data_IF_339473577067
#
_entry.id   IF_339473577067
#
_cell.length_a   1.000
_cell.length_b   1.000
_cell.length_c   1.000
_cell.angle_alpha   90.00
_cell.angle_beta   90.00
_cell.angle_gamma   90.00
#
_symmetry.space_group_name_H-M   'P 1'
#
loop_
_entity.id
_entity.type
_entity.pdbx_description
1 polymer ?
#
# COMPACT_ATOMS: atom_id res chain seq x y z
N UNK A 1 -7.15 2.99 11.76
CA UNK A 1 -7.03 2.85 10.68
C UNK A 1 -7.07 1.19 10.81
N UNK A 2 -7.04 0.46 10.01
CA UNK A 2 -6.55 -1.25 9.84
C UNK A 2 -5.67 -0.96 8.70
N UNK A 3 -4.57 -0.55 8.54
CA UNK A 3 -3.62 -0.30 7.68
C UNK A 3 -2.33 -0.78 7.56
N UNK A 4 -1.59 -1.37 7.22
CA UNK A 4 0.00 -1.23 7.50
C UNK A 4 1.08 -0.77 6.50
N UNK A 5 2.23 -0.29 6.34
CA UNK A 5 3.05 0.06 5.56
C UNK A 5 3.87 -1.06 4.81
N UNK A 6 4.26 -1.17 3.42
CA UNK A 6 5.33 -2.17 2.01
C UNK A 6 5.87 -1.65 2.03
N UNK A 7 6.91 -1.73 1.47
CA UNK A 7 8.36 -1.92 0.86
C UNK A 7 8.42 -2.98 0.19
N UNK A 8 8.22 -2.87 -1.30
CA UNK A 8 9.24 -3.69 -1.91
C UNK A 8 10.31 -3.11 -2.83
N UNK A 9 11.49 -4.01 -2.86
CA UNK A 9 12.55 -3.78 -3.94
C UNK A 9 12.41 -4.38 -5.24
N UNK A 10 12.82 -3.75 -6.11
CA UNK A 10 12.79 -4.53 -7.45
C UNK A 10 14.63 -4.52 -7.97
N UNK A 11 14.72 -5.62 -7.77
CA UNK A 11 16.02 -6.47 -8.13
C UNK A 11 15.43 -7.22 -9.39
N UNK A 12 16.80 -8.02 -9.60
CA UNK A 12 16.68 -9.19 -10.53
C UNK A 12 15.97 -9.76 -10.78
N UNK A 13 15.47 -9.88 -9.73
CA UNK A 13 14.36 -10.83 -8.86
C UNK A 13 13.03 -10.91 -8.67
N UNK A 14 12.51 -9.13 -9.24
CA UNK A 14 11.59 -8.78 -8.77
C UNK A 14 10.49 -9.15 -8.10
N UNK A 15 10.50 -8.69 -6.80
CA UNK A 15 9.59 -8.54 -5.80
C UNK A 15 9.83 -8.41 -4.54
N UNK A 16 11.07 -8.54 -3.78
CA UNK A 16 11.32 -8.98 -2.38
C UNK A 16 10.78 -7.31 -1.43
N UNK A 17 10.17 -8.00 -0.62
CA UNK A 17 9.92 -7.61 0.71
C UNK A 17 10.80 -6.97 1.41
N UNK A 18 11.32 -6.03 1.65
CA UNK A 18 12.49 -4.97 2.27
C UNK A 18 11.83 -4.56 3.79
N UNK A 19 10.59 -4.04 3.61
CA UNK A 19 10.15 -3.44 4.47
C UNK A 19 8.61 -3.86 5.02
N UNK A 20 7.90 -4.06 6.13
CA UNK A 20 6.94 -4.11 6.38
C UNK A 20 6.37 -4.18 7.82
N UNK A 21 5.72 -2.88 8.45
CA UNK A 21 5.22 -2.40 9.77
C UNK A 21 4.87 -3.75 10.34
N UNK A 22 5.54 -3.41 11.92
CA UNK A 22 5.02 -4.26 13.35
C UNK A 22 3.79 -4.79 13.16
N UNK A 23 3.11 -4.03 13.02
CA UNK A 23 1.32 -4.49 13.13
C UNK A 23 0.60 -5.31 12.12
N UNK A 24 1.52 -5.89 11.27
CA UNK A 24 1.14 -6.64 10.47
C UNK A 24 0.50 -7.95 11.26
N UNK A 25 1.59 -8.51 12.32
CA UNK A 25 0.83 -9.56 13.36
C UNK A 25 0.10 -9.60 13.76
N UNK A 26 -0.81 -8.37 14.22
CA UNK A 26 -2.28 -8.11 14.59
C UNK A 26 -2.82 -8.49 13.77
N UNK A 27 -2.92 -8.09 12.38
CA UNK A 27 -4.00 -8.39 11.13
C UNK A 27 -3.82 -9.63 10.50
N UNK A 28 -2.16 -10.36 10.27
CA UNK A 28 -2.54 -11.74 9.43
C UNK A 28 -1.19 -12.61 10.25
N UNK A 29 -0.82 -12.31 11.31
CA UNK A 29 -0.52 -13.44 12.24
C UNK A 29 0.99 -13.10 12.09
N UNK A 30 1.89 -12.88 11.08
CA UNK A 30 3.30 -13.00 10.46
C UNK A 30 4.01 -11.82 11.58
N UNK A 31 5.05 -12.31 11.21
CA UNK A 31 6.26 -11.37 12.27
C UNK A 31 6.68 -10.61 11.02
N UNK A 32 8.07 -9.45 11.29
CA UNK A 32 8.85 -8.75 9.86
C UNK A 32 9.60 -10.26 9.37
N UNK A 33 10.07 -10.99 10.06
CA UNK A 33 11.40 -11.58 10.05
C UNK A 33 11.00 -12.69 8.58
N UNK A 34 9.28 -13.22 8.96
CA UNK A 34 9.10 -14.03 8.42
C UNK A 34 8.68 -13.71 6.91
N UNK A 35 8.50 -12.39 6.49
CA UNK A 35 8.15 -11.54 5.29
C UNK A 35 9.61 -10.90 4.42
N UNK A 36 10.39 -10.22 5.62
CA UNK A 36 11.60 -9.64 5.25
C UNK A 36 12.19 -10.62 4.08
N UNK A 37 12.56 -10.26 2.93
CA UNK A 37 13.47 -10.75 1.78
C UNK A 37 12.52 -12.20 1.05
N UNK A 38 11.61 -12.48 1.50
CA UNK A 38 10.20 -12.95 0.59
C UNK A 38 9.82 -12.35 -0.76
N UNK A 39 9.69 -12.98 -1.45
CA UNK A 39 8.39 -12.60 -2.69
C UNK A 39 7.40 -12.09 -1.91
N UNK A 40 6.48 -10.48 -2.63
CA UNK A 40 5.15 -10.30 -2.03
C UNK A 40 4.16 -11.61 -2.86
N UNK A 41 4.99 -12.26 -3.71
CA UNK A 41 3.43 -12.60 -4.47
C UNK A 41 3.46 -14.56 -3.71
N UNK A 42 4.12 -14.73 -2.75
CA UNK A 42 4.04 -15.95 -1.59
C UNK A 42 2.79 -15.80 -0.90
N UNK A 43 3.07 -14.17 -0.13
CA UNK A 43 2.02 -13.68 0.80
C UNK A 43 0.30 -13.50 -0.24
N UNK A 44 0.06 -13.37 -2.01
CA UNK A 44 -0.47 -12.87 -2.18
C UNK A 44 -1.53 -14.44 -2.52
N UNK A 45 -3.06 -14.23 -3.03
CA UNK A 45 -3.73 -15.16 -3.39
C UNK A 45 -3.20 -15.17 -5.00
N UNK A 46 -3.14 -16.26 -5.66
CA UNK A 46 -2.17 -16.85 -6.98
C UNK A 46 -3.03 -15.54 -8.19
N UNK A 47 -4.61 -15.61 -7.72
CA UNK A 47 -5.77 -15.03 -8.99
C UNK A 47 -5.70 -13.46 -9.27
N UNK A 48 -4.39 -13.10 -7.74
CA UNK A 48 -4.36 -11.30 -7.94
C UNK A 48 -2.97 -11.49 -8.33
N UNK A 49 -2.32 -12.30 -8.60
CA UNK A 49 -0.73 -12.18 -9.60
C UNK A 49 -0.65 -11.44 -10.43
N UNK A 50 -1.24 -11.42 -11.51
CA UNK A 50 -1.43 -10.48 -12.81
C UNK A 50 -2.01 -9.29 -12.40
N UNK A 51 -2.61 -9.09 -11.34
CA UNK A 51 -3.37 -7.79 -11.54
C UNK A 51 -2.49 -6.83 -10.53
N UNK A 52 -1.52 -7.61 -9.82
CA UNK A 52 -0.50 -7.00 -8.43
C UNK A 52 0.66 -6.60 -9.65
N UNK A 53 1.03 -7.69 -10.71
CA UNK A 53 2.42 -7.49 -11.62
C UNK A 53 2.18 -6.55 -12.42
N UNK A 54 1.11 -5.91 -12.80
CA UNK A 54 0.28 -4.89 -13.53
C UNK A 54 0.50 -3.59 -13.26
N UNK A 55 0.04 -3.67 -11.71
CA UNK A 55 0.15 -2.64 -10.71
C UNK A 55 1.40 -2.07 -10.20
N UNK A 56 2.13 -3.09 -9.99
CA UNK A 56 3.53 -3.20 -10.60
C UNK A 56 4.37 -2.92 -11.31
N UNK A 57 5.05 -3.19 -12.35
CA UNK A 57 5.92 -2.58 -12.91
C UNK A 57 5.26 -1.08 -14.29
N UNK A 58 4.06 -0.64 -13.72
CA UNK A 58 3.33 0.26 -14.57
C UNK A 58 3.89 2.15 -13.86
N UNK A 59 4.93 1.97 -13.95
CA UNK A 59 5.70 3.50 -13.49
C UNK A 59 5.16 4.66 -13.17
N UNK A 60 3.63 4.26 -12.98
CA UNK A 60 2.87 5.78 -12.83
C UNK A 60 3.20 6.91 -11.70
N UNK A 61 3.05 8.49 -12.37
CA UNK A 61 3.20 9.61 -11.95
C UNK A 61 1.93 9.81 -11.11
N UNK A 62 0.55 9.19 -10.94
CA UNK A 62 0.04 9.45 -9.96
C UNK A 62 -0.29 7.87 -9.22
N UNK A 63 -0.75 8.33 -7.98
CA UNK A 63 -1.10 7.29 -6.84
C UNK A 63 -2.53 6.63 -7.39
N UNK A 64 -1.53 5.47 -7.85
CA UNK A 64 -3.54 4.71 -8.27
C UNK A 64 -3.54 3.61 -7.23
N UNK A 65 -4.60 2.60 -7.28
CA UNK A 65 -4.66 1.55 -5.44
C UNK A 65 -4.92 0.27 -6.57
N UNK A 66 -4.17 -0.64 -5.97
CA UNK A 66 -4.31 -2.18 -6.26
C UNK A 66 -5.23 -2.86 -5.19
N UNK A 67 -6.30 -3.96 -5.77
CA UNK A 67 -6.88 -4.29 -4.69
C UNK A 67 -5.94 -5.94 -4.54
N UNK A 68 -6.01 -6.40 -3.45
CA UNK A 68 -5.37 -7.57 -3.48
C UNK A 68 -5.93 -8.55 -2.19
N UNK A 69 -5.76 -9.68 -2.52
CA UNK A 69 -6.00 -10.67 -1.24
C UNK A 69 -4.58 -11.07 -0.41
N UNK A 70 -5.11 -10.77 0.70
CA UNK A 70 -3.24 -11.08 1.23
C UNK A 70 -3.79 -12.57 2.25
N UNK A 71 -2.67 -13.03 2.41
CA UNK A 71 -2.80 -14.39 3.39
C UNK A 71 -2.94 -14.07 4.70
N UNK A 72 -3.51 -14.92 5.60
CA UNK A 72 -3.11 -14.97 6.69
C UNK A 72 -2.51 -16.39 7.16
N UNK A 73 -1.11 -15.78 8.18
CA UNK A 73 -0.96 -17.35 8.68
C UNK A 73 -1.12 -18.10 9.75
N UNK A 74 -2.10 -17.84 10.32
CA UNK A 74 -3.12 -18.45 11.09
C UNK A 74 -3.94 -19.63 10.38
N UNK A 75 -4.78 -18.87 9.41
CA UNK A 75 -5.70 -19.97 9.15
C UNK A 75 -5.28 -20.65 7.17
N UNK A 76 -4.28 -19.92 7.30
CA UNK A 76 -3.98 -19.63 5.43
C UNK A 76 -5.31 -19.30 4.63
N UNK A 77 -6.64 -18.78 4.95
CA UNK A 77 -7.50 -18.06 4.55
C UNK A 77 -6.64 -16.60 4.16
N UNK A 78 -7.61 -15.98 3.46
CA UNK A 78 -6.94 -14.61 3.04
C UNK A 78 -7.85 -13.14 3.12
N UNK A 79 -7.45 -12.37 3.72
CA UNK A 79 -8.21 -10.54 4.00
C UNK A 79 -7.87 -10.21 2.58
N UNK A 80 -9.19 -8.96 2.30
CA UNK A 80 -8.87 -8.00 1.24
C UNK A 80 -8.52 -6.85 1.38
N UNK A 81 -7.36 -6.25 0.54
CA UNK A 81 -6.51 -5.31 1.11
C UNK A 81 -6.62 -4.51 -0.14
N UNK A 82 -6.11 -3.04 0.12
CA UNK A 82 -6.18 -2.24 -1.30
C UNK A 82 -4.53 -1.42 -1.09
N UNK A 83 -3.12 -1.85 -1.82
CA UNK A 83 -2.14 -1.61 -2.06
C UNK A 83 -2.34 0.31 -2.46
N UNK A 84 -2.26 1.29 -1.55
CA UNK A 84 -1.84 2.57 -2.52
C UNK A 84 -0.52 2.60 -2.13
N UNK A 85 0.26 3.10 -3.59
CA UNK A 85 1.82 3.30 -3.36
C UNK A 85 2.16 3.66 -4.22
N UNK A 86 3.43 4.67 -4.55
CA UNK A 86 4.59 4.75 -5.79
C UNK A 86 5.71 4.44 -5.63
N UNK A 87 6.40 4.87 -6.93
CA UNK A 87 7.79 4.35 -7.13
C UNK A 87 8.35 5.19 -6.55
N UNK A 88 9.94 5.17 -5.56
CA UNK A 88 10.96 5.94 -5.57
C UNK A 88 12.18 5.19 -6.12
N UNK A 89 12.30 6.42 -6.91
CA UNK A 89 14.44 5.79 -7.03
C UNK A 89 15.46 6.70 -6.42
N UNK A 90 16.07 5.55 -5.38
CA UNK A 90 17.01 5.99 -4.60
C UNK A 90 18.37 6.52 -5.38
N UNK A 91 18.71 5.54 -6.35
CA UNK A 91 19.97 5.48 -7.10
C UNK A 91 19.53 5.28 -8.54
N UNK A 92 20.19 5.43 -9.66
CA UNK A 92 19.91 5.06 -10.99
C UNK A 92 19.52 3.63 -11.19
N UNK A 93 20.01 2.49 -10.49
CA UNK A 93 19.63 0.89 -10.41
C UNK A 93 18.73 0.56 -9.32
N UNK A 94 18.12 1.38 -8.37
CA UNK A 94 17.46 0.95 -7.22
C UNK A 94 16.12 1.78 -7.38
N UNK A 95 15.19 0.56 -7.43
CA UNK A 95 13.82 1.17 -7.45
C UNK A 95 13.12 0.47 -6.33
N UNK A 96 12.29 1.68 -5.61
CA UNK A 96 11.84 0.93 -4.35
C UNK A 96 10.10 1.19 -5.14
N UNK A 97 9.26 0.40 -4.44
CA UNK A 97 7.86 0.69 -4.77
C UNK A 97 7.40 0.93 -3.10
N UNK A 98 6.60 1.80 -2.57
CA UNK A 98 6.68 2.15 -0.90
C UNK A 98 4.98 2.33 -0.97
N UNK A 99 4.47 1.36 -0.11
CA UNK A 99 2.42 1.86 -0.20
C UNK A 99 2.13 1.65 1.21
N UNK A 100 1.49 2.08 1.23
CA UNK A 100 0.58 1.75 2.48
C UNK A 100 -0.70 0.93 2.25
N UNK A 101 -1.18 -0.49 2.89
CA UNK A 101 -1.88 -1.61 2.01
C UNK A 101 -2.74 -1.45 3.41
N UNK A 102 -4.21 -0.65 2.93
CA UNK A 102 -5.39 -0.89 3.85
C UNK A 102 -5.98 -2.36 3.92
N UNK A 103 -6.29 -2.72 5.04
CA UNK A 103 -7.21 -3.74 5.19
C UNK A 103 -8.87 -3.44 5.23
N UNK A 104 -9.60 -4.30 4.17
CA UNK A 104 -11.00 -3.78 4.22
C UNK A 104 -11.87 -4.66 4.92
N UNK A 105 -11.48 -4.59 6.28
CA UNK A 105 -12.43 -5.62 7.29
C UNK A 105 -13.66 -5.39 7.87
N UNK A 106 -14.23 -3.94 7.50
CA UNK A 106 -15.52 -3.68 7.83
C UNK A 106 -16.36 -3.44 6.31
N UNK A 107 -15.80 -3.21 5.22
CA UNK A 107 -16.72 -3.30 4.11
C UNK A 107 -16.84 -4.21 2.96
N UNK A 108 -17.21 -5.64 3.44
CA UNK A 108 -17.97 -6.66 3.24
C UNK A 108 -19.23 -7.00 2.98
N UNK A 109 -19.69 -6.17 4.19
CA UNK A 109 -21.43 -6.15 3.96
C UNK A 109 -21.76 -5.08 3.18
N UNK A 110 -20.85 -4.11 2.37
CA UNK A 110 -21.09 -2.81 1.63
C UNK A 110 -21.30 -2.59 0.47
N UNK A 111 -20.22 -4.01 0.33
CA UNK A 111 -19.27 -4.24 -1.68
C UNK A 111 -20.44 -4.83 -2.03
N UNK A 112 -20.98 -5.99 -1.37
CA UNK A 112 -21.92 -6.95 -2.51
C UNK A 112 -23.01 -6.42 -3.71
N UNK A 113 -22.88 -4.90 -3.81
CA UNK A 113 -23.76 -4.61 -5.27
C UNK A 113 -22.77 -3.79 -5.92
N UNK A 114 -22.25 -3.51 -6.87
CA UNK A 114 -21.57 -3.35 -8.22
C UNK A 114 -20.84 -3.85 -8.77
N UNK A 115 -20.89 -4.10 -10.11
CA UNK A 115 -19.87 -4.45 -11.18
C UNK A 115 -18.78 -3.53 -11.20
N UNK A 116 -17.86 -4.43 -10.60
CA UNK A 116 -16.47 -3.02 -11.32
C UNK A 116 -16.61 -1.81 -10.71
N UNK A 117 -16.70 -1.24 -9.63
CA UNK A 117 -16.01 0.78 -9.56
C UNK A 117 -14.70 0.26 -9.20
N UNK A 118 -14.55 1.82 -10.02
CA UNK A 118 -13.28 2.03 -10.12
C UNK A 118 -12.52 2.66 -8.83
N UNK A 119 -11.97 1.84 -8.00
CA UNK A 119 -11.06 2.19 -7.09
C UNK A 119 -10.11 2.81 -6.61
N UNK A 120 -9.75 3.55 -7.57
CA UNK A 120 -8.31 4.66 -7.87
C UNK A 120 -9.20 6.13 -7.44
N UNK A 121 -8.45 6.60 -7.10
CA UNK A 121 -8.35 8.44 -6.51
C UNK A 121 -7.63 9.02 -7.06
N UNK A 122 -7.74 10.18 -7.18
CA UNK A 122 -6.46 11.16 -7.87
C UNK A 122 -6.21 12.28 -6.63
N UNK A 123 -4.66 12.43 -6.40
CA UNK A 123 -4.04 13.62 -5.50
C UNK A 123 -2.92 13.86 -5.77
N UNK A 124 -2.83 15.56 -5.29
CA UNK A 124 -1.62 16.06 -5.76
C UNK A 124 -0.88 16.22 -4.38
N UNK A 125 0.64 16.20 -4.01
CA UNK A 125 1.63 16.78 -3.02
C UNK A 125 2.02 17.87 -3.67
N UNK A 126 2.26 18.69 -2.71
CA UNK A 126 3.27 19.35 -2.79
C UNK A 126 5.21 19.08 -2.46
N UNK A 127 6.26 19.62 -2.91
CA UNK A 127 7.16 19.24 -2.42
C UNK A 127 7.81 18.47 -0.86
N UNK A 128 6.56 19.16 -0.52
CA UNK A 128 7.08 18.53 1.33
C UNK A 128 6.19 17.69 1.62
N UNK A 129 5.33 16.41 0.67
CA UNK A 129 4.63 15.32 0.98
C UNK A 129 2.89 15.92 1.39
N UNK A 130 2.42 17.55 1.84
CA UNK A 130 1.58 18.17 1.67
C UNK A 130 0.54 18.03 0.67
N UNK A 131 -0.45 17.60 1.36
CA UNK A 131 -1.87 17.49 -0.08
C UNK A 131 -1.91 19.01 -0.20
N UNK A 132 -2.02 18.86 -1.70
CA UNK A 132 -2.78 20.31 -2.41
C UNK A 132 -4.24 19.57 -3.01
N UNK A 133 -4.36 18.96 -3.17
CA UNK A 133 -5.85 18.23 -4.00
C UNK A 133 -6.16 16.88 -3.57
N UNK A 134 -6.83 16.47 -3.37
CA UNK A 134 -7.33 15.09 -3.25
C UNK A 134 -9.16 15.02 -3.61
N UNK A 135 -8.88 14.09 -4.49
CA UNK A 135 -11.07 13.65 -5.05
C UNK A 135 -12.08 13.25 -4.14
N UNK A 136 -13.25 13.03 -4.49
CA UNK A 136 -14.08 12.83 -3.92
C UNK A 136 -13.95 11.28 -3.38
N UNK A 137 -13.68 10.46 -4.40
CA UNK A 137 -13.33 9.06 -4.09
C UNK A 137 -12.55 8.39 -2.79
N UNK A 138 -11.44 9.10 -2.31
CA UNK A 138 -10.44 9.03 -1.16
C UNK A 138 -11.32 9.21 0.02
N UNK A 139 -12.53 9.75 -0.25
CA UNK A 139 -13.69 9.16 1.01
C UNK A 139 -14.02 7.83 1.41
N UNK A 140 -14.62 7.17 -0.05
CA UNK A 140 -15.11 6.13 -0.17
C UNK A 140 -13.54 4.71 0.16
N UNK A 141 -12.54 5.40 -0.54
CA UNK A 141 -11.22 4.10 -0.31
C UNK A 141 -10.37 4.44 0.99
N UNK A 142 -10.34 5.88 1.08
CA UNK A 142 -9.35 6.04 2.31
C UNK A 142 -10.04 6.09 3.90
N UNK A 143 -11.37 6.54 3.48
CA UNK A 143 -12.38 7.10 5.14
C UNK A 143 -12.21 8.06 4.96
N UNK A 144 -11.46 8.95 4.27
CA UNK A 144 -10.72 10.24 4.98
C UNK A 144 -11.53 11.23 3.70
N UNK A 145 -11.91 12.27 3.86
CA UNK A 145 -12.73 13.88 2.92
C UNK A 145 -11.39 14.58 2.47
N UNK A 146 -11.78 14.94 1.65
CA UNK A 146 -10.60 15.83 1.05
C UNK A 146 -10.60 17.14 2.44
N UNK A 147 -11.63 17.23 2.92
CA UNK A 147 -11.64 18.44 3.68
C UNK A 147 -10.23 18.17 5.32
N UNK A 148 -10.40 16.68 5.14
CA UNK A 148 -9.55 16.18 6.36
C UNK A 148 -7.89 16.08 5.98
N UNK A 149 -7.65 16.25 4.62
CA UNK A 149 -6.51 15.45 3.97
C UNK A 149 -5.92 16.34 3.25
N UNK A 150 -6.63 17.85 2.54
CA UNK A 150 -5.62 18.81 2.29
C UNK A 150 -5.51 19.46 3.27
N UNK A 151 -3.99 20.01 2.93
CA UNK A 151 -3.03 20.75 4.32
C UNK A 151 -2.72 19.81 4.84
N UNK A 152 -2.65 18.52 5.07
CA UNK A 152 -2.11 17.72 5.67
C UNK A 152 -0.67 17.08 5.12
N UNK A 153 0.74 16.38 5.99
CA UNK A 153 1.36 15.43 5.20
C UNK A 153 1.12 14.13 4.97
N UNK A 154 1.35 13.78 4.18
CA UNK A 154 1.63 12.26 4.09
C UNK A 154 1.94 11.45 4.96
N UNK A 155 2.98 11.87 5.27
CA UNK A 155 3.52 11.09 6.85
C UNK A 155 2.31 10.85 8.03
N UNK A 156 1.26 12.07 7.97
CA UNK A 156 0.88 12.57 9.30
C UNK A 156 0.22 11.04 9.43
N UNK A 157 -0.48 10.29 8.14
CA UNK A 157 -1.49 9.41 7.95
C UNK A 157 -0.84 7.54 8.33
N UNK A 158 1.16 7.89 7.92
CA UNK A 158 2.06 6.91 8.54
C UNK A 158 1.97 6.24 9.91
N UNK A 159 2.22 4.96 9.90
CA UNK A 159 2.21 4.48 11.74
C UNK A 159 3.27 4.89 12.22
N UNK A 160 3.70 5.75 13.22
CA UNK A 160 4.99 5.86 13.64
C UNK A 160 6.08 5.36 13.77
N UNK A 161 6.36 4.19 13.88
CA UNK A 161 6.74 3.04 14.09
C UNK A 161 7.72 2.98 12.34
N UNK A 162 7.05 3.35 11.21
CA UNK A 162 7.52 3.52 10.05
C UNK A 162 7.59 5.04 9.23
N UNK A 163 7.29 5.61 10.59
CA UNK A 163 8.46 7.12 9.89
C UNK A 163 9.45 7.15 9.59
N UNK A 164 10.77 6.42 10.34
CA UNK A 164 12.01 6.27 10.29
C UNK A 164 12.36 5.60 8.74
N UNK A 165 11.47 4.85 8.61
CA UNK A 165 12.49 4.16 7.09
C UNK A 165 11.52 5.44 6.00
N UNK A 166 10.33 5.85 6.49
CA UNK A 166 9.85 6.70 4.93
C UNK A 166 10.55 7.98 5.08
N UNK A 167 11.19 8.72 6.22
CA UNK A 167 11.82 9.85 6.09
C UNK A 167 13.38 9.58 5.81
N UNK A 168 14.25 8.01 6.17
CA UNK A 168 14.77 8.03 5.11
C UNK A 168 14.83 7.55 3.94
N UNK A 169 13.75 6.96 3.19
CA UNK A 169 13.82 6.71 1.86
C UNK A 169 13.29 8.78 1.05
N UNK A 170 13.34 9.40 2.31
CA UNK A 170 12.65 10.77 1.78
C UNK A 170 13.81 11.55 1.73
N UNK A 171 14.87 11.52 2.52
CA UNK A 171 16.35 12.12 2.99
C UNK A 171 17.08 11.79 1.70
N UNK A 172 17.01 10.63 1.17
CA UNK A 172 18.13 10.10 0.27
C UNK A 172 17.84 10.66 -1.02
#
# INVERSE_FOLDING_TARGET
>A
MHCFFLVIKFDINFDKIVYVSKNINSYFGYSQDELINHSVFEFILPSNHDRLLVYLLNNHQVLQTCDISWKRSIDNDYEQCTLIGAYRTINANEKYFMSIVKINTLDRMLMMNTDHPINEFVTYLNIHGKFVFIDSKARQILGYSSFEIVGRTYFDFVHPDDLNVIVRAYKL
#
